data_IF_539316999107
#
_entry.id   IF_539316999107
#
_cell.length_a   1.000
_cell.length_b   1.000
_cell.length_c   1.000
_cell.angle_alpha   90.00
_cell.angle_beta   90.00
_cell.angle_gamma   90.00
#
_symmetry.space_group_name_H-M   'P 1'
#
loop_
_entity.id
_entity.type
_entity.pdbx_description
1 polymer ?
#
# COMPACT_ATOMS: atom_id res chain seq x y z
N UNK A 1 4.13 -7.33 -30.15
CA UNK A 1 4.82 -7.95 -29.37
C UNK A 1 3.87 -9.30 -28.34
N UNK A 2 4.67 -10.31 -29.11
CA UNK A 2 3.87 -11.39 -28.34
C UNK A 2 4.57 -11.60 -26.58
N UNK A 3 3.82 -11.35 -25.28
CA UNK A 3 4.39 -11.17 -24.51
C UNK A 3 3.75 -13.02 -23.65
N UNK A 4 4.83 -13.77 -23.21
CA UNK A 4 4.35 -15.00 -22.64
C UNK A 4 4.47 -14.92 -21.32
N UNK A 5 3.65 -15.34 -20.77
CA UNK A 5 3.50 -15.73 -18.85
C UNK A 5 3.72 -16.57 -19.17
N UNK A 6 4.69 -16.97 -17.88
CA UNK A 6 5.55 -18.41 -17.20
C UNK A 6 5.16 -18.75 -15.87
N UNK A 7 5.22 -19.72 -15.45
CA UNK A 7 4.80 -20.05 -14.09
C UNK A 7 6.42 -20.77 -13.72
N UNK A 8 7.35 -19.94 -13.01
CA UNK A 8 8.48 -20.76 -12.54
C UNK A 8 8.33 -21.15 -11.44
N UNK A 9 8.47 -23.10 -10.99
CA UNK A 9 8.51 -23.72 -9.89
C UNK A 9 9.68 -24.59 -9.68
N UNK A 10 10.19 -24.94 -8.76
CA UNK A 10 11.30 -25.89 -8.38
C UNK A 10 10.67 -27.45 -9.12
N UNK A 11 11.72 -27.86 -9.34
CA UNK A 11 11.65 -29.28 -9.66
C UNK A 11 10.66 -30.19 -8.95
N UNK A 12 10.83 -29.86 -7.69
CA UNK A 12 10.23 -30.40 -6.59
C UNK A 12 9.11 -29.89 -5.89
N UNK A 13 8.37 -29.03 -6.80
CA UNK A 13 7.24 -28.46 -7.20
C UNK A 13 6.51 -29.16 -7.78
N UNK A 14 6.65 -29.66 -8.54
CA UNK A 14 5.81 -29.93 -9.85
C UNK A 14 5.10 -30.99 -9.51
N UNK A 15 5.20 -31.94 -8.49
CA UNK A 15 4.33 -32.63 -8.19
C UNK A 15 3.04 -32.52 -7.55
N UNK A 16 3.21 -31.04 -6.67
CA UNK A 16 1.68 -30.50 -6.00
C UNK A 16 1.04 -29.30 -7.39
N UNK A 17 1.50 -29.33 -8.52
CA UNK A 17 0.73 -28.89 -9.48
C UNK A 17 -0.31 -29.93 -10.23
N UNK A 18 -1.70 -29.49 -9.72
CA UNK A 18 -3.06 -30.53 -10.13
C UNK A 18 -3.11 -30.03 -11.51
N UNK A 19 -3.16 -29.30 -12.05
CA UNK A 19 -3.83 -28.42 -13.20
C UNK A 19 -2.98 -27.33 -13.44
N UNK A 20 -2.68 -26.92 -14.75
CA UNK A 20 -2.31 -26.02 -15.92
C UNK A 20 -2.70 -25.59 -17.04
N UNK A 21 -3.67 -24.49 -16.47
CA UNK A 21 -4.50 -24.35 -18.11
C UNK A 21 -4.08 -23.01 -18.73
N UNK A 22 -3.98 -23.26 -19.99
CA UNK A 22 -4.07 -21.53 -20.58
C UNK A 22 -5.24 -21.24 -21.01
N UNK A 23 -5.93 -19.94 -20.28
CA UNK A 23 -7.17 -20.06 -20.45
C UNK A 23 -7.62 -18.83 -21.96
N UNK A 24 -8.62 -19.06 -22.35
CA UNK A 24 -9.06 -18.01 -23.38
C UNK A 24 -8.66 -16.17 -23.22
N UNK A 25 -8.56 -15.45 -24.37
CA UNK A 25 -7.83 -14.09 -24.37
C UNK A 25 -9.43 -13.95 -24.03
N UNK A 26 -9.04 -12.52 -22.94
CA UNK A 26 -10.23 -11.83 -22.62
C UNK A 26 -10.04 -10.28 -23.44
N UNK A 27 -11.58 -9.29 -22.92
CA UNK A 27 -11.13 -8.39 -23.18
C UNK A 27 -10.29 -7.24 -22.16
N UNK A 28 -10.04 -7.79 -21.38
CA UNK A 28 -9.16 -7.34 -20.31
C UNK A 28 -7.55 -6.84 -20.41
N UNK A 29 -7.69 -7.99 -20.81
CA UNK A 29 -5.60 -8.05 -20.94
C UNK A 29 -5.63 -8.52 -22.45
N UNK A 30 -3.99 -8.32 -22.78
CA UNK A 30 -3.31 -8.83 -23.99
C UNK A 30 -2.91 -9.80 -23.93
N UNK A 31 -2.73 -10.96 -22.63
CA UNK A 31 -2.47 -11.82 -22.43
C UNK A 31 -3.50 -13.25 -21.91
N UNK A 32 -3.59 -14.86 -22.42
CA UNK A 32 -3.69 -15.27 -22.13
C UNK A 32 -3.86 -15.85 -20.71
N UNK A 33 -5.03 -15.87 -19.75
CA UNK A 33 -4.75 -16.00 -18.15
C UNK A 33 -4.02 -17.45 -18.22
N UNK A 34 -3.17 -17.41 -17.09
CA UNK A 34 -2.92 -18.52 -16.82
C UNK A 34 -3.82 -19.54 -15.48
N UNK A 35 -4.68 -20.71 -15.44
CA UNK A 35 -5.11 -21.40 -14.76
C UNK A 35 -4.12 -22.19 -13.96
N UNK A 36 -3.78 -22.28 -12.71
CA UNK A 36 -2.77 -23.20 -11.78
C UNK A 36 -3.83 -23.99 -10.35
N UNK A 37 -3.85 -24.87 -10.42
CA UNK A 37 -4.13 -25.77 -9.11
C UNK A 37 -3.05 -26.49 -8.52
N UNK A 38 -3.21 -26.11 -7.39
CA UNK A 38 -2.24 -26.63 -6.81
C UNK A 38 -2.99 -27.53 -5.54
N UNK A 39 -2.60 -28.75 -5.16
CA UNK A 39 -2.72 -29.88 -4.02
C UNK A 39 -2.63 -29.48 -2.70
N UNK A 40 -2.26 -28.82 -1.80
CA UNK A 40 -2.69 -28.15 -0.23
C UNK A 40 -3.51 -28.90 0.57
N UNK A 41 -2.61 -29.20 1.71
CA UNK A 41 -3.83 -29.67 2.96
C UNK A 41 -3.77 -28.37 3.75
N UNK A 42 -5.08 -28.23 4.24
CA UNK A 42 -5.40 -27.29 5.07
C UNK A 42 -5.59 -28.02 6.78
N UNK A 43 -5.16 -27.46 7.48
CA UNK A 43 -5.41 -28.00 9.02
C UNK A 43 -6.78 -26.72 9.31
N UNK A 44 -7.77 -27.33 9.18
CA UNK A 44 -9.09 -26.61 9.59
C UNK A 44 -9.25 -26.29 11.41
N UNK A 45 -8.54 -24.93 12.24
CA UNK A 45 -8.41 -24.59 13.52
C UNK A 45 -9.71 -24.33 13.84
N UNK A 46 -11.26 -24.46 14.80
CA UNK A 46 -11.96 -23.59 15.11
C UNK A 46 -11.10 -22.50 16.10
N UNK A 47 -12.54 -21.54 16.03
CA UNK A 47 -12.62 -20.38 16.68
C UNK A 47 -13.03 -20.34 18.09
N UNK A 48 -12.19 -19.86 18.75
CA UNK A 48 -13.18 -19.04 20.46
C UNK A 48 -13.48 -17.32 20.24
N UNK A 49 -14.37 -17.69 21.28
CA UNK A 49 -15.17 -16.45 21.48
C UNK A 49 -14.60 -15.16 21.90
N UNK A 50 -15.39 -14.03 21.50
CA UNK A 50 -14.72 -13.00 21.41
C UNK A 50 -14.63 -11.93 22.61
N UNK A 51 -13.79 -11.48 22.88
CA UNK A 51 -14.46 -10.14 24.18
C UNK A 51 -13.18 -8.85 23.78
N UNK A 52 -14.25 -8.11 23.45
CA UNK A 52 -14.02 -6.73 22.82
C UNK A 52 -13.14 -5.67 24.11
N UNK A 53 -12.05 -4.82 24.06
CA UNK A 53 -12.03 -3.66 24.74
C UNK A 53 -11.47 -2.72 23.91
N UNK A 54 -11.97 -2.03 23.10
CA UNK A 54 -11.27 -1.42 22.33
C UNK A 54 -10.83 -0.09 22.71
N UNK A 55 -9.63 0.20 23.32
CA UNK A 55 -9.24 1.54 23.62
C UNK A 55 -8.82 2.49 22.18
N UNK A 56 -9.95 3.65 21.97
CA UNK A 56 -9.52 4.64 20.52
C UNK A 56 -8.19 5.91 20.52
N UNK A 57 -7.02 5.23 20.77
CA UNK A 57 -5.74 5.73 20.66
C UNK A 57 -5.87 6.51 19.17
N UNK A 58 -5.77 8.17 19.42
CA UNK A 58 -5.39 9.05 18.36
C UNK A 58 -4.14 8.60 17.67
N UNK A 59 -3.92 8.54 16.47
CA UNK A 59 -2.91 8.09 15.45
C UNK A 59 -2.20 9.42 15.09
N UNK A 60 -1.41 10.29 15.31
CA UNK A 60 -0.70 11.11 14.37
C UNK A 60 -0.51 10.60 13.01
N UNK A 61 -0.48 11.84 11.83
CA UNK A 61 -0.35 10.88 10.68
C UNK A 61 0.91 12.46 10.10
N UNK A 62 1.78 11.83 10.33
CA UNK A 62 2.80 12.63 9.38
C UNK A 62 2.88 12.78 7.89
N UNK A 63 3.24 13.72 7.55
CA UNK A 63 3.73 13.77 5.98
C UNK A 63 4.87 14.92 5.57
N UNK A 64 5.57 14.38 4.94
CA UNK A 64 6.56 15.24 4.41
C UNK A 64 5.47 16.72 3.23
N UNK A 65 6.01 17.82 3.40
CA UNK A 65 5.77 19.10 2.67
C UNK A 65 6.85 19.95 2.26
N UNK A 66 7.56 19.59 1.28
CA UNK A 66 8.56 19.89 0.43
C UNK A 66 8.66 21.81 0.52
N UNK A 67 7.64 22.65 0.48
CA UNK A 67 7.49 23.90 0.91
C UNK A 67 7.80 24.45 2.27
N UNK A 68 7.94 23.26 3.46
CA UNK A 68 8.13 23.69 4.77
C UNK A 68 9.72 23.38 5.18
N UNK A 69 10.60 22.96 4.30
CA UNK A 69 11.68 21.65 4.36
C UNK A 69 12.72 22.65 4.95
N UNK A 70 13.01 24.02 4.26
CA UNK A 70 13.61 25.17 4.88
C UNK A 70 13.30 25.77 6.32
N UNK A 71 12.22 25.86 6.13
CA UNK A 71 11.85 26.44 7.94
C UNK A 71 12.20 25.59 9.25
N UNK A 72 12.24 23.89 8.70
CA UNK A 72 12.23 22.79 9.56
C UNK A 72 13.88 22.98 9.49
N UNK A 73 14.14 22.81 8.60
CA UNK A 73 15.41 22.78 8.47
C UNK A 73 16.48 23.85 9.57
N UNK A 74 15.80 25.33 9.42
CA UNK A 74 16.19 26.24 10.55
C UNK A 74 16.03 25.66 11.97
N UNK A 75 14.63 25.48 11.93
CA UNK A 75 14.12 25.13 13.53
C UNK A 75 15.50 23.60 13.89
N UNK A 76 15.59 22.72 13.19
CA UNK A 76 16.49 21.69 13.46
C UNK A 76 17.99 22.05 13.77
N UNK A 77 18.21 23.14 13.24
CA UNK A 77 19.79 24.00 13.28
C UNK A 77 19.62 24.67 14.52
N UNK A 78 18.47 25.12 15.05
CA UNK A 78 18.57 26.13 16.24
C UNK A 78 18.63 25.20 17.77
N UNK A 79 17.94 23.90 17.38
CA UNK A 79 17.50 22.83 18.34
C UNK A 79 18.73 21.81 18.38
N UNK A 80 19.70 22.06 17.17
CA UNK A 80 20.14 20.80 17.55
C UNK A 80 21.14 20.51 18.83
N UNK A 81 21.59 21.77 19.26
CA UNK A 81 22.12 22.04 21.22
C UNK A 81 21.25 21.02 21.73
N UNK A 82 19.77 21.05 22.38
CA UNK A 82 19.46 20.28 23.19
C UNK A 82 18.76 18.74 22.49
N UNK A 83 18.91 18.12 21.25
CA UNK A 83 19.27 17.31 20.93
C UNK A 83 20.67 16.51 21.52
N UNK A 84 21.75 16.94 20.74
CA UNK A 84 22.68 16.45 21.22
C UNK A 84 23.16 16.20 22.91
N UNK A 85 22.68 17.04 23.42
CA UNK A 85 22.42 16.88 25.10
C UNK A 85 21.80 15.66 25.53
N UNK A 86 21.14 15.03 24.72
CA UNK A 86 20.05 14.05 24.76
C UNK A 86 21.52 12.87 24.42
N UNK A 87 21.40 12.49 23.16
CA UNK A 87 21.81 11.83 22.59
C UNK A 87 23.43 11.71 23.31
N UNK A 88 24.36 12.58 23.30
CA UNK A 88 25.48 12.45 23.80
C UNK A 88 25.63 12.47 25.92
N UNK A 89 24.47 12.33 26.23
CA UNK A 89 24.22 11.86 27.70
C UNK A 89 24.84 10.10 27.92
N UNK A 90 24.74 9.95 29.59
CA UNK A 90 25.23 8.48 29.90
C UNK A 90 23.82 8.03 30.18
N UNK A 91 24.04 6.56 29.39
CA UNK A 91 22.78 5.82 29.47
C UNK A 91 22.54 4.54 30.72
N UNK A 92 21.71 4.23 30.64
CA UNK A 92 21.62 2.94 32.14
C UNK A 92 21.66 1.97 30.21
N UNK A 93 22.97 0.96 30.46
CA UNK A 93 22.82 0.12 29.66
C UNK A 93 21.49 -1.54 30.50
N UNK A 94 20.62 -1.24 30.47
CA UNK A 94 19.45 -2.08 30.23
C UNK A 94 18.42 -1.67 29.42
N UNK A 95 17.59 -2.52 29.10
CA UNK A 95 16.64 -2.99 28.12
C UNK A 95 15.51 -1.44 28.47
N UNK A 96 15.31 -0.81 29.51
CA UNK A 96 14.36 0.12 29.87
C UNK A 96 15.35 1.20 29.80
N UNK A 97 16.62 1.19 30.03
CA UNK A 97 17.32 2.73 29.42
C UNK A 97 17.22 2.84 28.07
N UNK A 98 17.40 1.46 26.98
CA UNK A 98 17.63 2.22 25.98
C UNK A 98 16.39 2.50 24.97
N UNK A 99 15.02 2.02 25.59
CA UNK A 99 13.62 2.41 25.07
C UNK A 99 13.71 3.53 25.75
N UNK A 100 13.62 4.19 27.14
CA UNK A 100 13.70 5.67 27.33
C UNK A 100 14.62 6.25 26.59
N UNK A 101 15.50 5.72 25.94
CA UNK A 101 16.92 6.85 25.60
C UNK A 101 16.47 7.01 23.99
N UNK A 102 16.20 5.65 23.49
CA UNK A 102 15.57 6.09 22.14
C UNK A 102 14.09 6.70 21.90
N UNK A 103 13.01 6.47 23.21
CA UNK A 103 12.45 7.38 22.95
C UNK A 103 11.83 8.86 23.25
N UNK A 104 13.35 8.97 24.30
CA UNK A 104 13.04 10.86 24.64
C UNK A 104 13.90 11.40 23.31
N UNK A 105 15.38 10.40 22.55
CA UNK A 105 15.61 11.41 21.11
C UNK A 105 14.49 11.06 20.52
N UNK A 106 13.70 10.17 19.89
CA UNK A 106 12.80 10.27 18.96
C UNK A 106 11.42 11.45 19.33
N UNK A 107 11.03 11.47 20.52
CA UNK A 107 10.02 12.40 21.17
C UNK A 107 10.35 14.09 20.88
N UNK A 108 11.74 14.50 21.41
CA UNK A 108 12.51 15.95 20.87
C UNK A 108 12.12 16.03 19.97
N UNK A 109 12.64 14.82 18.48
CA UNK A 109 13.06 15.55 17.21
C UNK A 109 11.69 15.41 17.01
N UNK A 110 10.75 14.63 17.41
CA UNK A 110 8.85 15.22 16.69
C UNK A 110 8.47 16.13 17.12
N UNK A 111 9.02 16.46 18.58
CA UNK A 111 8.30 17.93 18.93
C UNK A 111 9.05 19.20 17.92
N UNK A 112 10.22 18.79 17.59
CA UNK A 112 10.85 19.95 16.66
C UNK A 112 10.33 19.65 14.81
N UNK A 113 9.89 18.60 15.05
CA UNK A 113 9.18 18.49 13.71
C UNK A 113 7.50 18.30 13.10
N UNK A 114 7.17 18.19 14.09
CA UNK A 114 5.48 18.25 14.40
C UNK A 114 4.53 19.51 14.01
N UNK A 115 5.29 20.88 14.20
CA UNK A 115 4.41 21.99 13.49
C UNK A 115 4.50 21.84 12.09
N UNK A 116 5.62 21.05 11.43
CA UNK A 116 5.78 21.38 10.34
C UNK A 116 4.81 20.11 9.25
N UNK A 117 4.91 18.97 9.51
CA UNK A 117 4.78 18.00 9.40
C UNK A 117 3.64 17.07 9.38
N UNK A 118 3.01 17.16 11.12
CA UNK A 118 1.89 16.43 11.24
C UNK A 118 0.75 16.98 10.81
N UNK A 119 -0.40 16.24 10.87
CA UNK A 119 -2.09 16.08 10.22
C UNK A 119 -2.56 15.75 11.57
N UNK A 120 -3.23 16.79 12.17
CA UNK A 120 -4.10 16.63 12.95
C UNK A 120 -4.86 15.91 12.55
N UNK A 121 -5.82 15.21 12.73
CA UNK A 121 -7.31 14.55 12.90
C UNK A 121 -8.30 14.74 13.90
N UNK A 122 -8.86 15.78 13.72
CA UNK A 122 -9.60 16.78 14.96
C UNK A 122 -11.08 15.09 14.60
N UNK A 123 -11.02 14.59 16.04
CA UNK A 123 -12.03 13.39 15.54
C UNK A 123 -13.27 14.19 16.49
N UNK A 124 -14.50 14.59 15.97
CA UNK A 124 -15.75 15.36 16.36
C UNK A 124 -16.29 15.14 15.04
N UNK A 125 -17.42 13.79 14.63
CA UNK A 125 -18.56 14.32 13.91
C UNK A 125 -19.39 13.25 14.36
N UNK A 126 -20.14 12.45 15.19
CA UNK A 126 -21.28 11.81 15.16
C UNK A 126 -22.16 12.31 14.40
N UNK A 127 -22.34 11.53 13.21
CA UNK A 127 -24.39 12.27 12.86
C UNK A 127 -25.23 10.93 12.41
N UNK A 128 -26.27 11.10 13.56
CA UNK A 128 -27.10 10.05 13.38
C UNK A 128 -28.24 10.36 12.66
N UNK A 129 -28.36 9.16 11.67
CA UNK A 129 -29.92 9.39 11.17
C UNK A 129 -29.86 9.69 9.72
N UNK A 130 -30.52 9.21 8.78
CA UNK A 130 -31.36 7.67 8.16
C UNK A 130 -31.38 7.75 7.04
N UNK A 131 -31.43 6.21 6.71
CA UNK A 131 -31.20 6.00 5.92
C UNK A 131 -32.39 5.64 4.52
N UNK A 132 -32.64 6.46 3.40
CA UNK A 132 -33.18 6.15 1.84
C UNK A 132 -32.71 5.26 1.22
N UNK A 133 -33.18 4.38 0.60
CA UNK A 133 -32.49 3.41 -0.47
C UNK A 133 -33.25 3.53 -1.70
N UNK A 134 -32.79 3.94 -2.50
CA UNK A 134 -32.78 4.20 -3.82
C UNK A 134 -31.59 3.63 -4.92
N UNK A 135 -31.60 2.58 -5.34
CA UNK A 135 -31.16 1.82 -6.93
C UNK A 135 -31.07 2.83 -7.79
N UNK A 136 -30.08 3.17 -8.33
CA UNK A 136 -29.85 3.77 -9.22
C UNK A 136 -29.26 2.85 -10.43
N UNK A 137 -29.22 2.75 -11.54
CA UNK A 137 -28.57 1.74 -12.81
C UNK A 137 -27.23 2.64 -13.16
N UNK A 138 -26.05 2.59 -13.38
CA UNK A 138 -25.32 2.98 -13.75
C UNK A 138 -25.32 3.41 -15.00
N UNK A 139 -25.64 4.64 -15.74
CA UNK A 139 -25.09 5.79 -16.98
C UNK A 139 -24.20 5.95 -17.19
N UNK A 140 -23.81 5.07 -18.16
CA UNK A 140 -22.13 4.50 -19.24
C UNK A 140 -21.45 6.32 -19.05
N UNK A 141 -20.44 6.05 -19.52
CA UNK A 141 -19.14 6.99 -19.22
C UNK A 141 -20.03 8.37 -20.49
N UNK A 142 -19.98 9.55 -19.99
CA UNK A 142 -20.45 10.29 -21.43
C UNK A 142 -19.97 10.70 -22.67
N UNK A 143 -18.93 10.45 -22.96
CA UNK A 143 -17.91 9.79 -23.73
C UNK A 143 -18.13 8.83 -24.35
N UNK A 144 -18.74 7.77 -24.41
CA UNK A 144 -18.83 6.38 -24.57
C UNK A 144 -20.07 6.53 -25.31
N UNK A 145 -20.02 6.90 -26.21
CA UNK A 145 -21.34 7.37 -27.55
C UNK A 145 -21.51 5.62 -28.37
N UNK A 146 -22.60 6.02 -29.16
CA UNK A 146 -23.24 4.79 -29.99
C UNK A 146 -22.01 4.04 -30.79
N UNK A 147 -21.59 4.58 -31.20
CA UNK A 147 -20.38 4.34 -32.29
C UNK A 147 -19.31 3.39 -31.76
N UNK A 148 -18.75 3.94 -29.96
CA UNK A 148 -17.69 3.71 -29.50
C UNK A 148 -18.29 2.09 -28.88
N UNK A 149 -20.01 1.71 -28.07
CA UNK A 149 -20.44 0.62 -28.18
C UNK A 149 -20.53 -0.12 -29.64
N UNK A 150 -20.79 0.44 -30.62
CA UNK A 150 -20.97 -0.47 -32.11
C UNK A 150 -19.52 -0.96 -32.07
N UNK A 151 -18.49 -0.26 -32.46
CA UNK A 151 -16.71 -1.31 -32.67
C UNK A 151 -16.76 -1.97 -31.06
N UNK A 152 -16.97 -1.91 -30.09
CA UNK A 152 -17.19 -2.53 -29.02
C UNK A 152 -17.45 -3.85 -29.12
N UNK A 153 -18.54 -3.63 -29.49
CA UNK A 153 -19.80 -5.02 -29.75
C UNK A 153 -18.78 -6.04 -30.77
N UNK A 154 -18.61 -5.15 -32.26
CA UNK A 154 -18.00 -5.79 -32.99
C UNK A 154 -16.36 -6.63 -32.83
N UNK A 155 -15.81 -5.79 -31.86
CA UNK A 155 -14.40 -6.46 -31.20
C UNK A 155 -14.30 -7.56 -30.34
N UNK A 156 -15.75 -7.70 -29.34
CA UNK A 156 -15.99 -8.30 -28.61
C UNK A 156 -16.97 -9.82 -29.35
N UNK A 157 -17.21 -9.33 -30.11
CA UNK A 157 -17.67 -10.74 -31.31
C UNK A 157 -16.03 -11.01 -32.01
N UNK A 158 -15.47 -10.59 -32.59
CA UNK A 158 -14.40 -11.04 -32.99
C UNK A 158 -13.77 -12.10 -31.75
N UNK A 159 -13.65 -11.61 -30.39
CA UNK A 159 -12.97 -12.27 -29.57
C UNK A 159 -13.64 -13.62 -29.01
N UNK A 160 -15.10 -13.76 -29.12
CA UNK A 160 -15.58 -15.02 -29.33
C UNK A 160 -15.07 -15.73 -30.38
N UNK A 161 -15.11 -15.06 -31.51
CA UNK A 161 -15.21 -15.94 -32.67
C UNK A 161 -13.60 -16.85 -32.65
N UNK A 162 -12.70 -16.02 -31.98
CA UNK A 162 -11.12 -16.10 -32.30
C UNK A 162 -10.79 -17.22 -31.11
N UNK A 163 -11.37 -17.21 -30.00
CA UNK A 163 -11.47 -17.76 -29.00
C UNK A 163 -12.06 -19.42 -29.17
N UNK A 164 -13.46 -19.43 -30.12
CA UNK A 164 -13.87 -20.65 -30.81
C UNK A 164 -13.63 -21.24 -31.58
N UNK A 165 -12.27 -20.70 -32.79
CA UNK A 165 -11.66 -21.25 -33.45
C UNK A 165 -10.59 -20.95 -33.84
N UNK A 166 -9.13 -20.85 -33.01
CA UNK A 166 -8.02 -19.97 -33.20
C UNK A 166 -7.29 -20.69 -34.59
N UNK A 167 -7.36 -19.44 -35.83
CA UNK A 167 -6.71 -19.26 -36.92
C UNK A 167 -6.33 -18.09 -37.48
N UNK A 168 -5.71 -17.75 -37.66
CA UNK A 168 -4.62 -16.65 -38.29
C UNK A 168 -5.66 -16.04 -38.99
N UNK A 169 -6.89 -15.69 -39.56
CA UNK A 169 -7.99 -15.06 -40.30
C UNK A 169 -8.80 -14.67 -39.33
N UNK A 170 -9.05 -15.34 -38.08
CA UNK A 170 -9.82 -14.97 -37.14
C UNK A 170 -8.90 -13.98 -35.92
N UNK A 171 -7.58 -14.47 -35.82
CA UNK A 171 -6.75 -13.56 -35.21
C UNK A 171 -6.54 -11.87 -36.08
N UNK A 172 -6.44 -12.17 -37.39
CA UNK A 172 -6.44 -10.87 -38.02
C UNK A 172 -7.71 -9.87 -37.90
N UNK A 173 -8.76 -10.30 -37.65
CA UNK A 173 -10.28 -9.53 -37.51
C UNK A 173 -10.12 -9.15 -36.18
N UNK A 174 -9.87 -10.26 -35.37
CA UNK A 174 -10.03 -9.37 -34.14
C UNK A 174 -9.02 -8.35 -34.04
N UNK A 175 -7.45 -8.54 -34.17
CA UNK A 175 -6.84 -7.26 -33.72
C UNK A 175 -7.55 -6.10 -34.41
N UNK A 176 -7.64 -6.43 -35.82
CA UNK A 176 -8.80 -4.73 -36.43
C UNK A 176 -9.23 -4.47 -36.14
N UNK A 177 -10.25 -5.30 -35.40
CA UNK A 177 -11.65 -4.84 -34.54
C UNK A 177 -11.43 -4.40 -33.25
N UNK A 178 -10.45 -5.22 -32.60
CA UNK A 178 -9.64 -4.05 -31.12
C UNK A 178 -9.06 -2.79 -31.65
N UNK A 179 -8.41 -2.64 -32.25
CA UNK A 179 -7.80 -1.45 -33.03
C UNK A 179 -8.49 -0.60 -32.91
N UNK A 180 -9.27 -0.58 -34.01
CA UNK A 180 -10.52 0.62 -34.64
C UNK A 180 -11.30 1.03 -33.23
N UNK A 181 -11.52 -0.24 -32.48
CA UNK A 181 -12.51 0.10 -31.55
C UNK A 181 -11.27 1.15 -30.08
N UNK A 182 -10.25 0.65 -29.84
CA UNK A 182 -9.15 0.95 -29.17
C UNK A 182 -8.96 2.89 -29.72
N UNK A 183 -8.80 3.10 -30.93
CA UNK A 183 -8.38 4.40 -31.97
C UNK A 183 -9.32 5.51 -31.23
N UNK A 184 -10.90 4.84 -31.30
CA UNK A 184 -11.94 5.32 -31.30
C UNK A 184 -12.43 5.96 -29.83
N UNK A 185 -12.13 4.94 -28.58
CA UNK A 185 -12.35 5.09 -27.72
C UNK A 185 -10.93 6.12 -27.11
N UNK A 186 -9.60 6.02 -27.18
CA UNK A 186 -9.08 7.04 -27.02
C UNK A 186 -8.84 7.93 -27.64
N UNK A 187 -9.47 8.52 -28.63
CA UNK A 187 -9.70 10.00 -29.32
C UNK A 187 -10.74 10.63 -28.59
N UNK A 188 -12.01 9.93 -28.65
CA UNK A 188 -13.29 10.35 -27.10
C UNK A 188 -13.02 10.68 -25.85
N UNK A 189 -12.45 9.84 -25.45
CA UNK A 189 -11.60 10.24 -24.19
C UNK A 189 -10.83 11.28 -24.11
N UNK A 190 -9.78 11.33 -24.93
CA UNK A 190 -9.32 12.31 -24.81
C UNK A 190 -9.71 13.80 -25.34
N UNK A 191 -10.81 14.04 -25.93
CA UNK A 191 -11.74 15.00 -26.55
C UNK A 191 -12.52 15.27 -25.06
N UNK A 192 -12.93 14.55 -24.62
CA UNK A 192 -13.42 14.95 -23.34
C UNK A 192 -13.14 15.44 -22.42
N UNK A 193 -11.71 14.77 -21.80
CA UNK A 193 -10.92 14.99 -20.86
C UNK A 193 -10.40 16.65 -21.13
N UNK A 194 -10.26 16.91 -22.69
CA UNK A 194 -9.73 18.49 -23.21
C UNK A 194 -10.77 19.13 -22.32
N UNK A 195 -12.04 18.86 -23.06
CA UNK A 195 -13.43 19.32 -22.53
C UNK A 195 -13.58 19.49 -21.48
N UNK A 196 -13.78 19.34 -20.74
CA UNK A 196 -13.29 18.96 -19.11
C UNK A 196 -12.48 19.72 -18.64
N UNK A 197 -11.31 20.05 -18.58
CA UNK A 197 -10.46 20.86 -18.72
C UNK A 197 -10.73 22.45 -18.94
N UNK A 198 -11.24 22.65 -20.28
CA UNK A 198 -11.80 23.96 -20.99
C UNK A 198 -12.71 24.08 -20.07
N UNK A 199 -13.92 23.76 -19.66
CA UNK A 199 -14.89 23.62 -18.60
C UNK A 199 -14.28 24.28 -17.43
N UNK A 200 -13.13 23.68 -16.47
CA UNK A 200 -12.77 23.73 -15.76
C UNK A 200 -11.97 24.97 -15.60
N UNK A 201 -11.04 25.31 -16.35
CA UNK A 201 -10.70 26.46 -16.42
C UNK A 201 -11.90 27.79 -16.72
N UNK A 202 -12.46 27.61 -17.46
CA UNK A 202 -13.78 28.92 -17.94
C UNK A 202 -14.27 29.22 -16.31
N UNK A 203 -14.79 27.50 -15.64
CA UNK A 203 -15.19 28.08 -14.06
C UNK A 203 -14.23 28.81 -13.19
N UNK A 204 -12.94 28.82 -13.39
CA UNK A 204 -12.07 29.27 -12.47
C UNK A 204 -12.33 30.88 -12.32
N UNK A 205 -12.51 31.14 -13.86
CA UNK A 205 -12.60 32.44 -14.40
C UNK A 205 -14.05 33.33 -14.09
N UNK A 206 -15.44 32.50 -14.26
CA UNK A 206 -16.41 32.91 -14.35
C UNK A 206 -17.62 32.47 -12.88
N UNK A 207 -17.21 31.47 -12.28
CA UNK A 207 -17.76 31.25 -11.38
C UNK A 207 -16.48 30.08 -10.36
N UNK A 208 -15.97 31.37 -9.56
CA UNK A 208 -15.01 30.55 -8.35
C UNK A 208 -15.45 29.62 -7.64
N UNK A 209 -16.48 29.76 -6.70
CA UNK A 209 -17.34 28.83 -6.00
C UNK A 209 -17.35 27.69 -6.64
N UNK A 210 -18.74 27.17 -7.37
CA UNK A 210 -18.45 26.26 -8.27
C UNK A 210 -17.29 25.45 -9.01
N UNK A 211 -15.78 26.38 -8.90
CA UNK A 211 -14.50 25.94 -9.41
C UNK A 211 -14.13 25.18 -8.06
N UNK A 212 -13.97 25.08 -6.71
CA UNK A 212 -13.71 25.07 -5.37
C UNK A 212 -14.57 23.76 -4.85
N UNK A 213 -16.09 24.00 -5.07
CA UNK A 213 -17.02 22.82 -4.95
C UNK A 213 -16.59 21.51 -5.74
N UNK A 214 -16.05 21.62 -7.14
CA UNK A 214 -15.56 20.18 -7.56
C UNK A 214 -14.60 19.38 -7.10
N UNK A 215 -13.93 20.13 -6.18
CA UNK A 215 -12.33 19.73 -5.36
C UNK A 215 -12.32 19.29 -4.07
N UNK A 216 -13.69 19.59 -3.39
CA UNK A 216 -14.20 18.97 -2.12
C UNK A 216 -14.54 17.73 -2.06
N UNK A 217 -13.88 16.97 -1.68
CA UNK A 217 -13.68 15.78 -0.96
C UNK A 217 -15.27 14.86 -0.51
N UNK A 218 -15.52 14.46 -1.22
CA UNK A 218 -17.22 13.31 -0.65
C UNK A 218 -16.56 12.60 0.63
N UNK A 219 -17.47 12.95 1.19
CA UNK A 219 -17.46 11.97 2.69
C UNK A 219 -17.08 10.55 2.51
N UNK A 220 -15.94 10.46 2.87
CA UNK A 220 -15.99 8.40 2.71
C UNK A 220 -16.91 7.71 3.13
N UNK A 221 -16.92 6.72 2.11
CA UNK A 221 -18.02 5.32 2.98
C UNK A 221 -17.46 5.15 4.19
N UNK A 222 -18.30 4.74 5.21
CA UNK A 222 -17.82 4.01 6.30
C UNK A 222 -18.26 2.40 5.89
N UNK A 223 -17.44 1.88 6.24
CA UNK A 223 -17.08 0.07 6.02
C UNK A 223 -18.07 -0.11 6.95
N UNK A 224 -18.78 -1.55 6.66
CA UNK A 224 -19.82 -2.00 7.25
C UNK A 224 -19.22 -3.34 8.76
N UNK A 225 -17.40 -3.36 8.43
CA UNK A 225 -17.17 -3.87 9.15
C UNK A 225 -15.97 -3.15 10.65
N UNK A 226 -16.28 -3.33 11.62
CA UNK A 226 -15.80 -2.80 12.87
C UNK A 226 -14.49 -2.78 12.74
N UNK A 227 -13.73 -2.15 13.59
CA UNK A 227 -12.42 -2.05 13.75
C UNK A 227 -11.51 -3.10 14.87
N UNK A 228 -12.86 -3.22 15.69
CA UNK A 228 -12.73 -4.42 16.67
C UNK A 228 -12.87 -5.66 16.13
N UNK A 229 -13.95 -5.91 14.89
CA UNK A 229 -13.50 -7.41 14.18
C UNK A 229 -12.17 -7.13 13.35
N UNK A 230 -11.69 -6.07 12.98
CA UNK A 230 -10.47 -5.93 12.01
C UNK A 230 -9.15 -6.43 12.90
N UNK A 231 -9.41 -5.69 13.92
CA UNK A 231 -7.99 -6.00 15.18
C UNK A 231 -8.16 -7.40 15.43
N UNK A 232 -9.09 -8.17 15.99
CA UNK A 232 -9.42 -9.34 16.05
C UNK A 232 -8.70 -10.48 14.85
N UNK A 233 -9.18 -10.27 13.95
CA UNK A 233 -8.86 -11.06 12.90
C UNK A 233 -7.67 -10.96 12.69
N UNK A 234 -6.57 -9.78 12.43
CA UNK A 234 -5.26 -9.77 12.47
C UNK A 234 -4.67 -10.43 13.37
N UNK A 235 -5.13 -9.70 14.80
CA UNK A 235 -4.48 -10.85 15.89
C UNK A 235 -4.37 -12.06 15.75
N UNK A 236 -5.79 -12.75 15.94
CA UNK A 236 -5.67 -14.35 15.10
C UNK A 236 -5.13 -14.54 14.38
N UNK A 237 -4.91 -13.77 12.91
CA UNK A 237 -4.15 -14.54 12.20
C UNK A 237 -2.90 -14.69 12.31
N UNK A 238 -1.80 -13.48 13.43
CA UNK A 238 -0.47 -13.42 13.62
C UNK A 238 -0.25 -14.77 14.85
N UNK A 239 -1.75 -14.78 15.72
CA UNK A 239 -1.42 -15.74 16.99
C UNK A 239 -2.18 -16.90 16.28
N UNK A 240 -2.51 -17.55 15.37
CA UNK A 240 -2.96 -18.56 14.87
C UNK A 240 -2.71 -19.21 13.93
N UNK A 241 -2.20 -18.81 12.78
CA UNK A 241 -0.76 -19.23 12.18
C UNK A 241 -0.14 -20.44 13.38
N UNK A 242 0.23 -21.13 13.45
CA UNK A 242 0.97 -22.16 13.73
C UNK A 242 2.48 -22.08 13.71
N UNK A 243 2.96 -20.64 13.82
CA UNK A 243 4.33 -20.94 13.60
C UNK A 243 4.57 -20.43 15.52
N UNK A 244 4.45 -22.07 15.98
CA UNK A 244 5.17 -22.24 16.26
C UNK A 244 7.09 -22.28 15.84
N UNK A 245 7.45 -21.18 16.06
CA UNK A 245 8.74 -20.26 15.70
C UNK A 245 9.60 -21.21 17.26
N UNK A 246 9.71 -22.47 16.58
CA UNK A 246 10.81 -22.81 17.31
C UNK A 246 11.85 -22.42 16.62
N UNK A 247 12.49 -20.98 17.23
CA UNK A 247 13.64 -20.68 16.73
C UNK A 247 14.57 -21.82 16.82
N UNK A 248 15.06 -22.82 15.98
CA UNK A 248 16.10 -23.58 15.73
C UNK A 248 17.01 -22.51 16.04
N UNK A 249 17.38 -22.43 17.08
CA UNK A 249 18.93 -21.79 16.79
C UNK A 249 19.83 -22.83 16.85
N UNK A 250 20.28 -23.06 15.86
CA UNK A 250 21.17 -23.87 15.50
C UNK A 250 21.79 -24.36 16.43
N UNK A 251 21.59 -25.78 17.11
CA UNK A 251 22.75 -26.31 18.72
C UNK A 251 24.12 -26.81 16.90
N UNK A 252 24.73 -25.97 17.49
CA UNK A 252 26.36 -25.98 16.50
C UNK A 252 26.06 -25.06 15.36
N UNK A 253 25.42 -23.87 15.40
CA UNK A 253 26.59 -23.08 14.63
C UNK A 253 27.78 -22.83 15.10
N UNK A 254 28.72 -23.31 15.03
CA UNK A 254 30.00 -22.88 14.85
C UNK A 254 30.07 -21.88 14.90
N UNK A 255 31.05 -20.80 15.52
CA UNK A 255 31.39 -19.88 16.02
C UNK A 255 32.07 -18.90 15.40
N UNK A 256 30.92 -18.29 14.20
CA UNK A 256 31.37 -17.86 13.12
C UNK A 256 31.17 -16.45 13.51
N UNK A 257 31.86 -15.88 14.35
CA UNK A 257 31.98 -14.88 15.37
C UNK A 257 32.38 -13.80 13.80
N UNK A 258 32.02 -12.98 12.91
CA UNK A 258 32.11 -12.26 11.96
C UNK A 258 32.63 -10.80 12.93
N UNK A 259 33.76 -10.68 13.20
CA UNK A 259 34.52 -10.02 13.37
C UNK A 259 33.73 -8.40 13.47
N UNK A 260 33.39 -8.27 12.14
CA UNK A 260 33.08 -7.26 11.03
C UNK A 260 31.63 -6.90 11.15
N UNK A 261 30.92 -7.71 12.07
CA UNK A 261 29.38 -7.20 12.15
C UNK A 261 29.31 -6.78 14.00
N UNK A 262 30.46 -6.99 14.24
CA UNK A 262 30.30 -6.21 15.87
C UNK A 262 31.26 -4.87 15.96
N UNK A 263 31.66 -4.65 14.96
CA UNK A 263 32.24 -3.41 14.43
C UNK A 263 31.12 -1.93 15.23
N UNK A 264 32.05 -1.06 15.13
CA UNK A 264 31.43 0.75 15.41
C UNK A 264 30.71 0.68 13.98
N UNK A 265 29.61 1.44 14.05
CA UNK A 265 28.86 1.59 13.35
C UNK A 265 29.17 2.77 12.64
N UNK A 266 29.50 2.96 11.39
CA UNK A 266 30.09 4.51 10.89
C UNK A 266 29.18 5.14 10.23
N UNK A 267 29.14 6.46 10.21
CA UNK A 267 28.67 7.55 9.27
C UNK A 267 28.38 7.18 7.80
N UNK A 268 29.40 6.86 7.19
CA UNK A 268 29.37 5.75 5.57
C UNK A 268 27.83 5.05 5.89
N UNK A 269 27.98 4.26 6.32
CA UNK A 269 27.08 2.89 6.61
C UNK A 269 25.84 3.54 6.53
N UNK A 270 25.92 4.49 7.49
CA UNK A 270 24.48 5.23 7.66
C UNK A 270 24.13 6.02 6.53
N UNK A 271 24.61 6.85 6.10
CA UNK A 271 24.92 7.46 4.63
C UNK A 271 24.23 6.29 3.33
N UNK A 272 25.13 4.76 3.45
CA UNK A 272 24.42 4.28 2.32
C UNK A 272 23.54 3.73 2.82
N UNK A 273 23.30 3.30 3.76
CA UNK A 273 21.42 2.80 4.35
C UNK A 273 20.58 4.13 3.75
N UNK A 274 20.95 5.55 4.28
CA UNK A 274 19.86 6.69 3.66
C UNK A 274 20.03 6.62 2.61
N UNK A 275 20.70 6.57 1.63
CA UNK A 275 20.61 6.84 -0.14
C UNK A 275 19.57 5.78 -0.79
N UNK A 276 19.82 4.72 -0.27
CA UNK A 276 18.72 3.48 -0.51
C UNK A 276 17.31 3.73 0.13
N UNK A 277 16.88 4.63 1.33
CA UNK A 277 15.59 4.84 1.72
C UNK A 277 14.66 5.55 0.46
N UNK A 278 13.82 4.83 0.50
CA UNK A 278 12.39 5.36 -1.00
C UNK A 278 11.99 6.29 -0.05
N UNK A 279 11.39 7.23 -1.09
CA UNK A 279 10.43 8.30 -0.51
C UNK A 279 9.15 8.14 -0.63
N UNK A 280 8.60 8.67 0.15
CA UNK A 280 6.77 8.41 0.55
C UNK A 280 6.53 7.26 0.61
N UNK A 281 6.76 6.76 1.50
CA UNK A 281 6.45 5.49 2.44
C UNK A 281 6.22 6.45 3.85
N UNK A 282 5.38 5.47 4.55
CA UNK A 282 4.46 5.52 5.32
C UNK A 282 5.81 5.51 6.30
N UNK A 283 5.28 6.21 7.77
CA UNK A 283 5.90 6.37 9.01
C UNK A 283 5.76 5.56 10.19
N UNK A 284 6.47 4.77 11.04
CA UNK A 284 5.84 4.21 11.90
C UNK A 284 5.32 4.63 13.00
N UNK A 285 5.37 3.68 14.04
CA UNK A 285 4.32 4.14 15.48
C UNK A 285 4.99 5.28 16.05
N UNK A 286 6.15 5.73 15.62
CA UNK A 286 6.66 7.17 16.32
C UNK A 286 6.87 8.31 15.55
N UNK A 287 6.25 8.31 14.28
CA UNK A 287 6.48 9.32 13.41
C UNK A 287 7.18 9.82 12.28
N UNK A 288 7.88 8.99 12.82
CA UNK A 288 9.65 9.33 11.89
C UNK A 288 9.31 8.78 10.22
N UNK A 289 9.43 9.59 9.38
CA UNK A 289 9.46 8.88 7.76
C UNK A 289 10.77 9.40 6.99
N UNK A 290 10.58 8.63 6.36
CA UNK A 290 12.07 8.58 5.27
C UNK A 290 12.72 9.84 4.75
N UNK A 291 11.91 10.89 4.27
CA UNK A 291 12.28 12.28 4.20
C UNK A 291 12.93 13.01 4.51
N UNK A 292 12.50 12.43 6.39
CA UNK A 292 13.88 12.94 7.20
C UNK A 292 14.98 13.04 7.40
N UNK A 293 14.91 11.72 7.45
CA UNK A 293 16.31 10.88 7.10
C UNK A 293 17.39 11.61 5.82
N UNK A 294 16.37 11.92 5.32
CA UNK A 294 17.21 11.82 3.91
C UNK A 294 17.33 13.39 3.60
N UNK A 295 16.49 13.90 3.93
CA UNK A 295 16.62 15.77 3.83
C UNK A 295 17.74 16.31 4.83
N UNK A 296 17.44 15.81 5.52
CA UNK A 296 18.41 16.69 7.18
C UNK A 296 19.33 15.63 7.85
N UNK A 297 20.06 14.68 6.56
CA UNK A 297 21.41 13.88 6.84
C UNK A 297 22.32 14.72 7.14
N UNK A 298 22.48 15.95 7.21
CA UNK A 298 23.87 16.36 7.80
C UNK A 298 23.57 16.72 8.64
N UNK A 299 22.45 17.25 9.50
CA UNK A 299 22.20 17.58 10.77
C UNK A 299 22.00 16.47 11.57
N UNK A 300 21.71 15.41 11.15
CA UNK A 300 20.95 13.95 11.82
C UNK A 300 22.10 12.86 12.01
N UNK A 301 22.98 12.84 11.06
CA UNK A 301 23.63 11.89 10.81
C UNK A 301 24.86 11.65 12.03
N UNK A 302 25.52 12.59 12.79
CA UNK A 302 26.47 12.43 14.09
C UNK A 302 25.30 11.98 15.45
N UNK A 303 23.70 12.18 15.76
CA UNK A 303 23.27 11.60 16.24
C UNK A 303 22.37 10.38 15.85
N UNK A 304 22.55 9.37 14.68
CA UNK A 304 22.33 9.08 14.47
C UNK A 304 23.04 7.72 14.20
N UNK A 305 24.50 7.96 14.50
CA UNK A 305 25.86 7.43 14.59
C UNK A 305 25.95 7.15 15.94
N UNK A 306 25.91 7.46 17.20
CA UNK A 306 26.00 7.69 18.50
C UNK A 306 24.85 6.71 19.16
N UNK A 307 23.62 6.99 18.73
CA UNK A 307 22.44 6.26 18.49
C UNK A 307 22.45 4.60 18.75
N UNK A 308 23.03 4.43 17.42
CA UNK A 308 22.90 3.15 16.98
C UNK A 308 23.99 2.36 17.39
N UNK A 309 24.97 2.96 17.38
CA UNK A 309 26.04 2.27 18.73
C UNK A 309 26.44 2.17 19.71
N UNK A 310 25.47 3.48 20.64
CA UNK A 310 25.05 3.10 21.97
C UNK A 310 24.11 1.98 22.04
N UNK A 311 23.35 1.81 21.20
CA UNK A 311 22.07 0.55 21.06
C UNK A 311 23.17 -0.78 21.02
N UNK A 312 24.11 -0.75 20.06
CA UNK A 312 25.02 -1.61 19.77
C UNK A 312 25.76 -2.32 20.56
N UNK A 313 26.05 -1.59 21.72
CA UNK A 313 27.22 -1.56 22.73
C UNK A 313 26.56 -2.12 23.96
N UNK A 314 25.27 -1.82 23.92
CA UNK A 314 24.34 -1.94 25.16
C UNK A 314 23.93 -3.60 25.05
N UNK A 315 23.47 -3.97 23.69
CA UNK A 315 23.12 -5.62 23.43
C UNK A 315 21.45 -5.64 23.83
N UNK A 316 21.49 -4.46 23.59
CA UNK A 316 19.54 -3.93 23.75
C UNK A 316 19.01 -3.47 22.55
N UNK A 317 18.13 -3.80 22.02
CA UNK A 317 17.41 -3.31 20.89
C UNK A 317 16.07 -2.42 21.44
N UNK A 318 15.46 -1.56 20.93
CA UNK A 318 14.79 -0.54 21.29
C UNK A 318 13.38 -1.43 21.34
N UNK A 319 12.52 -1.89 22.12
CA UNK A 319 10.89 -2.59 21.96
C UNK A 319 10.45 -2.31 21.07
N UNK A 320 10.36 -0.66 20.47
CA UNK A 320 9.33 -0.03 19.43
C UNK A 320 9.57 -0.66 18.16
N UNK A 321 10.80 -0.68 18.05
CA UNK A 321 11.26 -1.28 16.81
C UNK A 321 10.97 -2.89 16.14
N UNK A 322 10.04 -3.76 17.24
CA UNK A 322 9.81 -4.73 17.16
C UNK A 322 7.61 -4.45 17.04
N UNK A 323 7.95 -2.85 17.19
CA UNK A 323 5.87 -3.01 17.24
C UNK A 323 5.83 -2.57 15.40
N UNK A 324 4.49 -3.26 14.88
CA UNK A 324 4.35 -3.17 13.75
C UNK A 324 2.90 -2.37 13.76
N UNK A 325 2.50 -1.15 12.33
CA UNK A 325 1.11 -0.36 12.12
C UNK A 325 0.75 -1.48 11.01
N UNK A 326 -0.51 -2.22 11.17
CA UNK A 326 -1.33 -2.55 10.33
C UNK A 326 -2.33 -1.97 10.00
N UNK A 327 -2.20 -1.80 8.53
CA UNK A 327 -2.79 -0.49 7.23
C UNK A 327 -3.27 -1.25 6.47
N UNK A 328 -4.52 -1.79 6.79
CA UNK A 328 -5.65 -2.50 5.33
C UNK A 328 -5.44 -1.55 4.33
N UNK A 329 -5.26 -2.36 3.17
CA UNK A 329 -5.39 -1.12 2.71
C UNK A 329 -6.22 -1.98 1.43
N UNK A 330 -7.12 -1.28 0.93
CA UNK A 330 -8.16 -1.95 -0.26
C UNK A 330 -7.39 -2.05 -1.46
N UNK A 331 -6.99 -3.18 -2.24
CA UNK A 331 -6.79 -3.18 -3.05
C UNK A 331 -8.12 -3.31 -4.35
N UNK A 332 -7.85 -2.18 -5.29
CA UNK A 332 -8.83 -2.16 -6.03
C UNK A 332 -9.34 -3.31 -6.94
N UNK A 333 -10.12 -4.52 -6.89
CA UNK A 333 -10.39 -5.03 -7.71
C UNK A 333 -10.89 -4.75 -9.03
N UNK A 334 -9.91 -5.40 -9.62
CA UNK A 334 -10.54 -4.96 -11.30
C UNK A 334 -12.09 -5.93 -11.25
N UNK A 335 -13.15 -5.04 -11.38
CA UNK A 335 -14.66 -5.24 -11.28
C UNK A 335 -14.40 -7.01 -12.56
N UNK A 336 -14.28 -8.14 -12.51
CA UNK A 336 -14.30 -8.89 -13.31
C UNK A 336 -16.10 -9.13 -13.10
N UNK A 337 -16.91 -9.07 -14.20
CA UNK A 337 -18.30 -9.11 -14.17
C UNK A 337 -18.71 -10.42 -14.01
N UNK A 338 -18.76 -10.85 -12.11
CA UNK A 338 -19.65 -12.06 -12.60
C UNK A 338 -21.17 -12.10 -11.95
N UNK A 339 -21.52 -11.62 -13.57
CA UNK A 339 -23.48 -11.48 -13.74
C UNK A 339 -23.14 -12.16 -14.78
N UNK A 340 -22.51 -13.49 -15.21
CA UNK A 340 -23.28 -14.19 -16.34
C UNK A 340 -22.91 -15.83 -15.59
N UNK A 341 -23.29 -16.09 -14.46
CA UNK A 341 -23.81 -17.31 -14.31
C UNK A 341 -25.06 -17.66 -13.42
N UNK A 342 -26.04 -17.09 -14.21
CA UNK A 342 -27.48 -17.73 -13.83
C UNK A 342 -28.61 -17.22 -14.99
N UNK A 343 -28.61 -18.41 -15.95
CA UNK A 343 -29.75 -18.79 -16.73
C UNK A 343 -29.12 -20.01 -17.35
N UNK A 344 -29.62 -20.72 -16.70
CA UNK A 344 -29.66 -22.38 -17.42
C UNK A 344 -30.08 -23.05 -16.34
N UNK A 345 -31.02 -23.54 -15.45
CA UNK A 345 -31.88 -24.62 -15.01
C UNK A 345 -33.00 -24.19 -14.45
N UNK A 346 -33.99 -25.00 -15.27
CA UNK A 346 -35.18 -25.25 -15.03
C UNK A 346 -36.13 -25.25 -16.54
N UNK A 347 -36.10 -26.23 -17.08
CA UNK A 347 -37.16 -26.79 -17.82
C UNK A 347 -36.82 -28.45 -17.90
N UNK A 348 -37.17 -30.04 -17.55
CA UNK A 348 -37.95 -30.54 -17.73
C UNK A 348 -39.05 -31.00 -16.62
#
# INVERSE_FOLDING_TARGET
>A
MSVVDYLLAPYDFLHIIDQFIVCNFTSFSDHAPLHVRLRCILHDSQEPERNSGTSNNSYNSYRWKEELKDQCYESLTLNSGSLSQIVFSDIEKSQDGIDNYVESFTSNLMDIISPFFCNSHNSNNTCDRTRSKTTRYKDDKPWFNYECKRLRSIYISSLYTFNRDKNVENHQILIMSKRQYKRLENKLKRKYKRQEGDMIATLRKSDPKKYYKLFQKKRAKTSDVSLSEFFEHFRNLVTNDGINVTVDTPETVSDTTYDELDQIITQDEILKCISNLKRGKSHGIDGTFNELFIEFKDILLPFLEEIFNKILASGHFPKSWALAVLIPVFKKRRLVRSSELSWNQFSQ
#
